data_IF_833419083048
#
_entry.id   IF_833419083048
#
_cell.length_a   1.000
_cell.length_b   1.000
_cell.length_c   1.000
_cell.angle_alpha   90.00
_cell.angle_beta   90.00
_cell.angle_gamma   90.00
#
_symmetry.space_group_name_H-M   'P 1'
#
loop_
_entity.id
_entity.type
_entity.pdbx_description
1 polymer ?
#
# COMPACT_ATOMS: atom_id res chain seq x y z
N UNK A 1 1.73 -38.75 7.79
CA UNK A 1 1.15 -38.11 8.68
C UNK A 1 -0.32 -38.86 8.78
N UNK A 2 -0.94 -39.63 8.01
CA UNK A 2 -2.71 -39.89 8.29
C UNK A 2 -2.25 -40.43 8.63
N UNK A 3 -1.61 -41.80 9.80
CA UNK A 3 -1.67 -42.71 10.77
C UNK A 3 -1.59 -41.77 12.11
N UNK A 4 -0.99 -40.71 12.26
CA UNK A 4 -1.01 -39.86 13.52
C UNK A 4 -2.23 -38.87 13.52
N UNK A 5 -2.43 -38.38 11.79
CA UNK A 5 -3.69 -37.37 11.90
C UNK A 5 -4.71 -38.51 12.44
N UNK A 6 -5.64 -39.72 12.35
CA UNK A 6 -6.52 -40.39 13.10
C UNK A 6 -6.77 -41.03 14.19
N UNK A 7 -5.41 -40.28 15.31
CA UNK A 7 -5.78 -40.06 16.44
C UNK A 7 -6.81 -38.59 16.96
N UNK A 8 -6.82 -37.89 16.01
CA UNK A 8 -7.35 -36.20 16.40
C UNK A 8 -8.44 -36.44 15.82
N UNK A 9 -8.87 -37.39 14.69
CA UNK A 9 -10.47 -37.60 14.38
C UNK A 9 -11.33 -37.65 15.75
N UNK A 10 -11.90 -36.30 16.38
CA UNK A 10 -12.97 -36.89 17.37
C UNK A 10 -13.78 -35.20 16.62
N UNK A 11 -14.87 -35.01 17.82
CA UNK A 11 -15.49 -33.99 17.85
C UNK A 11 -15.62 -33.12 16.74
N UNK A 12 -15.13 -31.82 16.15
CA UNK A 12 -15.68 -31.18 15.17
C UNK A 12 -14.89 -32.55 14.07
N UNK A 13 -13.74 -32.82 14.10
CA UNK A 13 -12.73 -33.14 13.76
C UNK A 13 -13.25 -34.50 12.45
N UNK A 14 -14.20 -34.24 11.57
CA UNK A 14 -15.05 -35.61 10.60
C UNK A 14 -13.86 -36.72 10.49
N UNK A 15 -13.03 -36.04 9.49
CA UNK A 15 -11.84 -37.14 8.52
C UNK A 15 -10.28 -36.31 9.12
N UNK A 16 -9.61 -37.51 8.75
CA UNK A 16 -8.06 -37.39 8.49
C UNK A 16 -7.49 -36.15 7.92
N UNK A 17 -8.11 -36.25 7.07
CA UNK A 17 -7.94 -34.95 5.73
C UNK A 17 -8.39 -33.74 6.98
N UNK A 18 -9.09 -33.50 7.29
CA UNK A 18 -9.69 -32.33 8.19
C UNK A 18 -8.56 -31.88 9.94
N UNK A 19 -8.14 -33.20 10.14
CA UNK A 19 -7.09 -33.23 10.91
C UNK A 19 -6.01 -32.79 10.66
N UNK A 20 -5.51 -33.29 9.46
CA UNK A 20 -3.88 -32.39 8.50
C UNK A 20 -3.87 -31.25 8.39
N UNK A 21 -5.43 -30.68 7.63
CA UNK A 21 -5.32 -29.20 7.29
C UNK A 21 -5.74 -28.48 8.97
N UNK A 22 -6.14 -29.03 9.12
CA UNK A 22 -6.57 -28.10 10.99
C UNK A 22 -5.04 -28.01 11.27
N UNK A 23 -3.93 -29.41 11.06
CA UNK A 23 -2.56 -28.76 11.93
C UNK A 23 -2.12 -28.12 10.46
N UNK A 24 -2.09 -27.77 9.76
CA UNK A 24 -1.73 -26.52 9.15
C UNK A 24 -1.92 -25.67 9.15
N UNK A 25 -3.01 -25.50 9.66
CA UNK A 25 -3.50 -23.84 10.15
C UNK A 25 -2.92 -23.68 11.09
N UNK A 26 -2.93 -24.36 12.25
CA UNK A 26 -1.79 -24.07 13.57
C UNK A 26 -0.15 -24.01 13.09
N UNK A 27 0.43 -24.24 11.88
CA UNK A 27 1.34 -24.05 11.57
C UNK A 27 1.13 -22.73 11.25
N UNK A 28 0.62 -23.10 10.38
CA UNK A 28 0.79 -21.05 9.60
C UNK A 28 0.37 -20.15 10.34
N UNK A 29 -0.39 -19.79 11.18
CA UNK A 29 -0.92 -18.65 12.45
C UNK A 29 0.43 -19.05 13.13
N UNK A 30 1.17 -19.86 13.79
CA UNK A 30 2.50 -20.10 14.48
C UNK A 30 3.39 -19.07 13.74
N UNK A 31 3.46 -19.54 12.48
CA UNK A 31 4.52 -18.84 11.23
C UNK A 31 4.26 -17.16 11.62
N UNK A 32 2.87 -16.95 11.32
CA UNK A 32 2.49 -15.42 10.88
C UNK A 32 2.56 -14.82 11.92
N UNK A 33 2.26 -15.40 13.48
CA UNK A 33 2.69 -14.83 14.77
C UNK A 33 4.43 -14.46 15.24
N UNK A 34 5.53 -15.59 14.23
CA UNK A 34 6.72 -15.02 14.65
C UNK A 34 7.17 -13.66 14.46
N UNK A 35 7.67 -13.21 15.58
CA UNK A 35 8.36 -11.81 15.34
C UNK A 35 9.64 -12.11 14.07
N UNK A 36 10.34 -13.40 13.93
CA UNK A 36 11.73 -12.84 13.40
C UNK A 36 11.18 -13.42 11.89
N UNK A 37 10.32 -13.96 11.64
CA UNK A 37 9.15 -13.74 10.38
C UNK A 37 8.97 -12.73 9.72
N UNK A 38 8.33 -12.38 10.53
CA UNK A 38 7.46 -11.09 9.95
C UNK A 38 8.80 -9.90 9.97
N UNK A 39 9.66 -9.60 10.54
CA UNK A 39 10.84 -9.10 10.58
C UNK A 39 11.67 -9.56 8.95
N UNK A 40 11.78 -10.64 8.76
CA UNK A 40 12.61 -11.56 7.76
C UNK A 40 11.64 -10.12 6.76
N UNK A 41 10.13 -10.83 6.25
CA UNK A 41 9.17 -10.36 5.27
C UNK A 41 9.56 -8.69 5.05
N UNK A 42 9.31 -8.13 6.07
CA UNK A 42 9.80 -6.44 6.49
C UNK A 42 10.57 -6.49 6.06
N UNK A 43 12.14 -7.00 5.88
CA UNK A 43 13.05 -6.58 5.30
C UNK A 43 12.89 -6.44 4.11
N UNK A 44 12.74 -7.64 3.66
CA UNK A 44 12.47 -7.97 2.49
C UNK A 44 11.50 -6.88 1.44
N UNK A 45 10.21 -6.82 2.10
CA UNK A 45 9.74 -5.18 1.37
C UNK A 45 10.22 -4.16 1.31
N UNK A 46 11.14 -3.96 2.70
CA UNK A 46 12.15 -2.81 2.29
C UNK A 46 12.86 -2.62 1.60
N UNK A 47 13.47 -3.61 0.61
CA UNK A 47 14.27 -3.61 0.16
C UNK A 47 14.08 -3.63 -1.66
N UNK A 48 13.07 -4.46 -1.78
CA UNK A 48 12.73 -5.39 -2.57
C UNK A 48 11.27 -5.03 -3.67
N UNK A 49 10.64 -4.16 -2.27
CA UNK A 49 9.13 -3.88 -2.81
C UNK A 49 9.06 -3.25 -4.34
N UNK A 50 8.18 -3.42 -4.88
CA UNK A 50 7.84 -2.72 -6.07
C UNK A 50 6.12 -2.24 -5.97
N UNK A 51 6.05 -0.97 -6.29
CA UNK A 51 4.86 0.01 -6.52
C UNK A 51 4.28 -0.17 -7.83
N UNK A 52 3.42 -0.53 -8.03
CA UNK A 52 2.44 -1.06 -9.46
C UNK A 52 0.76 -0.21 -9.02
N UNK A 53 0.95 0.16 -10.60
CA UNK A 53 -0.17 0.71 -10.72
C UNK A 53 -1.12 0.46 -12.04
N UNK A 54 -2.32 0.17 -12.31
CA UNK A 54 -2.82 -0.53 -13.78
C UNK A 54 -4.35 0.28 -13.65
N UNK A 55 -4.76 0.71 -14.40
CA UNK A 55 -5.83 0.87 -14.91
C UNK A 55 -7.64 0.19 -14.60
N UNK A 56 -8.28 0.49 -14.34
CA UNK A 56 -9.52 -0.28 -13.99
C UNK A 56 -10.07 -0.18 -15.34
N UNK A 57 -10.28 -1.21 -16.47
CA UNK A 57 -10.03 -1.18 -17.47
C UNK A 57 -11.46 -0.85 -18.27
N UNK A 58 -12.70 -0.91 -16.78
CA UNK A 58 -13.91 -0.73 -17.00
C UNK A 58 -14.59 0.92 -17.58
N UNK A 59 -13.07 1.29 -16.82
CA UNK A 59 -13.04 2.69 -16.34
C UNK A 59 -12.30 3.57 -16.99
N UNK A 60 -11.28 2.64 -18.42
CA UNK A 60 -9.65 3.73 -19.02
C UNK A 60 -10.56 4.79 -20.24
N UNK A 61 -11.82 4.97 -20.01
CA UNK A 61 -12.53 5.79 -21.27
C UNK A 61 -13.17 7.09 -20.10
N UNK A 62 -13.63 6.68 -19.40
CA UNK A 62 -14.22 7.80 -18.23
C UNK A 62 -13.83 9.23 -18.75
N UNK A 63 -13.95 10.29 -18.65
CA UNK A 63 -13.33 11.51 -18.20
C UNK A 63 -12.67 11.81 -17.47
N UNK A 64 -12.65 11.69 -16.22
CA UNK A 64 -11.52 11.27 -14.65
C UNK A 64 -10.48 10.67 -15.03
N UNK A 65 -10.74 10.14 -15.59
CA UNK A 65 -9.60 9.00 -16.04
C UNK A 65 -8.27 9.51 -16.43
N UNK A 66 -8.48 10.31 -17.46
CA UNK A 66 -7.10 10.93 -18.12
C UNK A 66 -6.34 11.49 -17.76
N UNK A 67 -6.37 11.97 -16.18
CA UNK A 67 -5.63 13.03 -15.51
C UNK A 67 -4.73 11.32 -15.14
N UNK A 68 -4.74 10.39 -14.93
CA UNK A 68 -4.22 9.35 -14.50
C UNK A 68 -3.23 8.33 -15.24
N UNK A 69 -3.56 9.16 -16.92
CA UNK A 69 -2.63 8.18 -17.72
C UNK A 69 -1.50 7.61 -17.65
N UNK A 70 -0.27 8.67 -17.44
CA UNK A 70 0.53 8.12 -16.81
C UNK A 70 0.70 7.24 -15.90
N UNK A 71 -0.42 6.75 -15.27
CA UNK A 71 0.02 5.35 -13.92
C UNK A 71 -0.71 4.32 -14.62
N UNK A 72 -1.77 4.23 -16.06
CA UNK A 72 -2.18 3.00 -15.92
C UNK A 72 -1.84 2.15 -16.02
N UNK A 73 -0.50 1.81 -16.33
CA UNK A 73 0.68 0.69 -16.38
C UNK A 73 2.10 1.27 -16.02
N UNK A 74 1.90 1.56 -14.82
CA UNK A 74 3.26 1.88 -13.92
C UNK A 74 3.38 0.94 -12.95
N UNK A 75 4.95 0.61 -12.77
CA UNK A 75 5.19 0.03 -12.07
C UNK A 75 6.90 0.40 -11.58
N UNK A 76 7.46 0.88 -10.51
CA UNK A 76 8.75 0.93 -9.89
C UNK A 76 9.63 0.51 -8.61
N UNK A 77 10.34 0.83 -8.00
CA UNK A 77 10.67 0.24 -6.88
C UNK A 77 10.07 1.47 -6.17
N UNK A 78 9.53 0.47 -4.69
CA UNK A 78 8.88 1.35 -3.87
C UNK A 78 10.09 2.71 -3.41
N UNK A 79 11.25 1.85 -2.87
CA UNK A 79 11.82 2.88 -2.50
C UNK A 79 12.61 4.48 -3.43
N UNK A 80 12.14 4.41 -4.60
CA UNK A 80 12.53 5.23 -5.65
C UNK A 80 11.40 6.14 -5.72
N UNK A 81 9.97 5.16 -5.65
CA UNK A 81 9.04 6.32 -5.79
C UNK A 81 8.96 7.19 -5.40
N UNK A 82 8.77 8.48 -5.88
CA UNK A 82 8.33 9.58 -5.68
C UNK A 82 6.95 10.04 -4.60
N UNK A 83 7.29 11.06 -3.77
CA UNK A 83 5.91 11.14 -3.26
C UNK A 83 4.72 11.97 -4.03
N UNK A 84 5.18 12.36 -4.60
CA UNK A 84 3.96 12.94 -5.61
C UNK A 84 3.30 11.89 -6.50
N UNK A 85 4.22 11.10 -7.21
CA UNK A 85 3.73 9.64 -8.35
C UNK A 85 3.12 9.27 -6.95
N UNK A 86 3.62 8.75 -5.79
CA UNK A 86 2.53 7.94 -5.06
C UNK A 86 1.48 8.44 -5.01
N UNK A 87 1.62 9.51 -4.36
CA UNK A 87 0.29 10.23 -3.81
C UNK A 87 -1.28 10.77 -5.55
N UNK A 88 -0.80 10.37 -6.24
CA UNK A 88 -1.14 10.49 -7.59
C UNK A 88 -2.33 9.50 -7.66
N UNK A 89 -1.02 8.21 -7.33
CA UNK A 89 -1.46 6.72 -7.89
C UNK A 89 -2.48 6.68 -6.70
N UNK A 90 -2.49 7.16 -5.71
CA UNK A 90 -3.20 6.58 -4.40
C UNK A 90 -4.59 7.13 -4.25
N UNK A 91 -4.83 8.68 -4.88
CA UNK A 91 -5.77 9.55 -5.48
C UNK A 91 -6.20 9.11 -6.72
N UNK A 92 -6.16 8.30 -7.79
CA UNK A 92 -6.74 7.70 -8.47
C UNK A 92 -7.21 6.54 -8.06
N UNK A 93 -6.30 5.37 -7.37
CA UNK A 93 -7.03 4.40 -6.84
C UNK A 93 -8.57 4.87 -6.05
N UNK A 94 -8.43 6.12 -5.03
CA UNK A 94 -9.56 6.25 -4.11
C UNK A 94 -10.75 7.02 -5.58
N UNK A 95 -10.61 7.74 -6.51
CA UNK A 95 -11.18 7.84 -7.23
C UNK A 95 -12.02 6.64 -8.12
N UNK A 96 -11.03 5.32 -7.86
CA UNK A 96 -11.96 4.30 -8.43
C UNK A 96 -11.11 3.79 -10.18
N UNK A 97 -10.17 4.81 -10.58
CA UNK A 97 -9.84 4.78 -11.65
C UNK A 97 -8.61 4.13 -11.77
N UNK A 98 -7.75 3.32 -10.88
CA UNK A 98 -6.16 2.66 -10.26
C UNK A 98 -6.65 1.72 -9.73
N UNK A 99 -5.88 0.31 -9.97
CA UNK A 99 -5.51 -0.36 -8.68
C UNK A 99 -3.99 -0.46 -8.20
N UNK A 100 -3.61 -0.08 -7.08
CA UNK A 100 -1.91 -0.06 -6.85
C UNK A 100 -2.15 -0.97 -5.77
N UNK A 101 -1.03 -1.47 -6.40
CA UNK A 101 -0.38 -2.84 -5.54
C UNK A 101 1.25 -2.62 -5.31
N UNK A 102 1.59 -3.26 -4.19
CA UNK A 102 2.90 -3.01 -3.30
C UNK A 102 3.21 -4.42 -3.30
N UNK A 103 4.74 -4.75 -3.94
CA UNK A 103 4.28 -6.35 -4.05
C UNK A 103 5.97 -6.98 -4.48
N UNK A 104 6.60 -7.86 -3.55
CA UNK A 104 7.54 -8.51 -3.80
C UNK A 104 7.54 -9.97 -4.22
N UNK A 105 8.76 -10.53 -4.56
CA UNK A 105 9.21 -11.97 -5.54
C UNK A 105 8.74 -12.82 -4.36
N UNK A 106 7.45 -13.24 -4.65
CA UNK A 106 6.95 -13.80 -3.47
C UNK A 106 7.43 -15.97 -3.46
N UNK A 107 7.15 -16.13 -4.85
CA UNK A 107 8.46 -17.26 -5.05
C UNK A 107 9.44 -17.40 -4.14
N UNK A 108 10.50 -16.37 -4.26
CA UNK A 108 11.59 -16.56 -3.83
C UNK A 108 11.68 -15.78 -1.68
N UNK A 109 10.64 -15.75 -1.66
CA UNK A 109 10.13 -15.05 -0.25
C UNK A 109 9.59 -16.43 0.25
N UNK A 110 8.75 -17.12 -0.35
CA UNK A 110 8.20 -18.32 0.31
C UNK A 110 9.10 -19.43 0.08
N UNK A 111 10.03 -19.17 -0.30
CA UNK A 111 11.24 -20.34 -0.69
C UNK A 111 12.52 -20.41 0.51
N UNK A 112 12.48 -18.88 0.81
CA UNK A 112 13.37 -18.58 2.02
C UNK A 112 13.30 -18.84 3.24
N UNK A 113 11.51 -18.98 3.75
CA UNK A 113 10.54 -19.42 4.82
C UNK A 113 10.72 -20.63 4.63
N UNK A 114 10.16 -21.25 3.60
CA UNK A 114 10.46 -22.31 3.71
C UNK A 114 11.72 -23.50 4.43
N UNK A 115 13.23 -22.52 3.46
CA UNK A 115 14.26 -23.15 4.29
C UNK A 115 14.54 -23.13 5.71
N UNK A 116 14.05 -22.15 6.05
CA UNK A 116 14.25 -22.02 7.69
C UNK A 116 13.01 -23.22 8.46
N UNK A 117 11.97 -22.99 8.07
CA UNK A 117 11.00 -24.13 8.70
C UNK A 117 10.66 -25.47 8.42
N UNK A 118 11.00 -25.89 7.42
CA UNK A 118 10.98 -27.29 6.88
C UNK A 118 12.16 -27.94 6.91
N UNK A 119 12.08 -28.83 8.17
CA UNK A 119 13.65 -29.52 8.54
C UNK A 119 14.25 -31.27 8.13
N UNK A 120 12.93 -31.50 7.05
CA UNK A 120 13.33 -33.12 7.11
C UNK A 120 12.86 -33.53 5.62
N UNK A 121 12.91 -34.58 5.30
CA UNK A 121 12.42 -35.20 3.71
C UNK A 121 10.90 -35.63 4.04
N UNK A 122 9.99 -36.22 2.79
CA UNK A 122 8.92 -37.28 2.84
C UNK A 122 7.59 -36.07 2.70
N UNK A 123 6.66 -36.64 3.48
CA UNK A 123 5.33 -36.23 3.28
C UNK A 123 4.58 -35.68 3.87
N UNK A 124 5.87 -35.39 5.35
CA UNK A 124 5.11 -34.73 6.54
C UNK A 124 5.89 -33.13 6.16
N UNK A 125 7.35 -32.83 5.30
CA UNK A 125 7.63 -32.01 5.01
C UNK A 125 7.08 -31.18 4.10
N UNK A 126 6.17 -32.05 3.42
CA UNK A 126 5.27 -31.42 2.16
C UNK A 126 4.27 -30.24 2.65
N UNK A 127 3.51 -31.10 3.64
CA UNK A 127 2.41 -30.52 4.60
C UNK A 127 3.21 -29.46 4.97
N UNK A 128 4.39 -29.46 5.90
CA UNK A 128 4.93 -27.87 6.53
C UNK A 128 4.96 -27.22 5.08
N UNK A 129 5.65 -27.08 3.97
CA UNK A 129 5.92 -26.70 2.62
C UNK A 129 4.55 -25.99 2.76
N UNK A 130 3.75 -26.79 2.44
CA UNK A 130 1.92 -26.23 1.92
C UNK A 130 1.98 -25.16 3.30
N UNK A 131 2.05 -25.17 4.05
CA UNK A 131 1.78 -24.77 5.55
C UNK A 131 2.49 -23.14 5.70
N UNK A 132 3.78 -23.07 5.19
CA UNK A 132 4.55 -22.07 5.55
C UNK A 132 3.78 -21.61 4.26
N UNK A 133 3.82 -21.61 2.94
CA UNK A 133 3.15 -21.34 1.87
C UNK A 133 2.03 -20.17 2.27
N UNK A 134 0.86 -21.24 2.82
CA UNK A 134 -0.36 -20.44 3.19
C UNK A 134 -0.45 -19.33 3.92
N UNK A 135 0.67 -19.48 5.44
CA UNK A 135 1.17 -18.97 6.26
C UNK A 135 1.57 -17.38 5.37
N UNK A 136 2.72 -17.54 4.77
CA UNK A 136 3.04 -16.26 3.58
C UNK A 136 1.83 -15.49 2.98
N UNK A 137 1.28 -16.10 2.00
CA UNK A 137 -0.08 -15.69 1.21
C UNK A 137 -1.19 -15.11 1.71
N UNK A 138 -1.69 -15.51 3.00
CA UNK A 138 -2.65 -15.67 3.60
C UNK A 138 -2.70 -14.48 4.20
N UNK A 139 -1.62 -14.74 5.09
CA UNK A 139 -1.36 -14.19 6.61
C UNK A 139 -0.23 -12.99 6.65
N UNK A 140 0.95 -13.26 6.07
CA UNK A 140 1.77 -12.55 6.16
C UNK A 140 1.95 -11.42 5.29
N UNK A 141 1.80 -12.10 3.96
CA UNK A 141 1.66 -11.07 3.13
C UNK A 141 0.75 -9.76 2.65
N UNK A 142 -0.18 -9.87 2.88
CA UNK A 142 -1.50 -8.34 3.37
C UNK A 142 -1.17 -7.29 3.95
N UNK A 143 -0.62 -8.44 5.22
CA UNK A 143 -0.61 -7.45 6.30
C UNK A 143 0.66 -6.89 6.37
N UNK A 144 1.69 -7.24 5.93
CA UNK A 144 3.07 -6.17 5.67
C UNK A 144 2.89 -5.44 4.38
N UNK A 145 1.92 -5.91 3.18
CA UNK A 145 1.84 -5.17 1.83
C UNK A 145 1.02 -3.98 2.54
N UNK A 146 -0.11 -3.97 3.39
CA UNK A 146 -0.91 -2.70 4.12
C UNK A 146 -0.15 -2.26 4.64
N UNK A 147 0.94 -2.37 5.70
CA UNK A 147 1.96 -1.49 6.47
C UNK A 147 2.63 -0.60 5.58
N UNK A 148 3.40 -1.11 4.45
CA UNK A 148 4.01 -0.49 3.67
C UNK A 148 3.37 0.48 2.79
N UNK A 149 2.29 0.02 2.31
CA UNK A 149 1.37 0.82 1.59
C UNK A 149 0.63 2.29 3.01
N UNK A 150 0.35 1.68 3.96
CA UNK A 150 0.24 3.02 5.07
C UNK A 150 1.71 3.94 4.86
N UNK A 151 2.13 3.42 5.76
CA UNK A 151 3.73 4.41 6.07
C UNK A 151 4.73 4.83 5.14
N UNK A 152 4.49 4.68 3.48
CA UNK A 152 4.82 5.05 2.28
C UNK A 152 3.36 6.26 2.35
N UNK A 153 2.44 6.07 2.45
CA UNK A 153 1.28 6.88 2.16
C UNK A 153 1.56 8.17 3.11
N UNK A 154 2.03 8.22 4.36
CA UNK A 154 2.06 8.88 5.48
C UNK A 154 3.47 9.66 5.57
N UNK A 155 4.29 9.16 4.85
CA UNK A 155 5.53 9.88 4.36
C UNK A 155 4.98 11.02 3.43
N UNK A 156 4.74 10.84 2.42
CA UNK A 156 4.71 11.34 1.12
C UNK A 156 3.53 12.40 1.75
N UNK A 157 2.53 12.16 2.05
CA UNK A 157 1.36 13.43 2.59
C UNK A 157 2.48 14.14 3.79
N UNK A 158 3.29 13.64 4.36
CA UNK A 158 4.52 14.74 5.37
C UNK A 158 5.10 15.30 4.45
N UNK A 159 5.80 14.78 3.61
CA UNK A 159 6.67 15.82 2.41
C UNK A 159 6.00 16.71 1.69
N UNK A 160 5.04 16.63 1.84
CA UNK A 160 3.84 17.08 0.57
C UNK A 160 3.32 17.90 1.62
N UNK A 161 3.09 18.10 2.80
CA UNK A 161 2.87 19.63 3.94
C UNK A 161 3.82 20.02 4.05
N UNK A 162 4.85 19.48 4.45
CA UNK A 162 6.22 20.27 4.34
C UNK A 162 6.14 21.58 3.47
N UNK A 163 6.20 20.83 2.39
CA UNK A 163 6.49 21.61 0.89
C UNK A 163 5.26 22.74 0.54
N UNK A 164 4.35 22.40 0.79
CA UNK A 164 2.72 23.12 1.00
C UNK A 164 3.42 24.44 2.54
N UNK A 165 3.80 23.73 3.39
CA UNK A 165 3.91 25.30 4.80
C UNK A 165 4.75 26.01 4.43
N UNK A 166 5.92 25.70 3.62
CA UNK A 166 7.13 26.70 3.62
C UNK A 166 6.73 27.45 2.37
N UNK A 167 6.18 26.74 1.39
CA UNK A 167 5.75 27.82 -0.18
C UNK A 167 4.78 29.43 0.86
N UNK A 168 3.51 28.34 1.55
CA UNK A 168 2.33 29.42 2.24
C UNK A 168 3.41 29.94 2.90
N UNK A 169 4.29 30.14 4.22
CA UNK A 169 5.10 30.41 4.99
C UNK A 169 5.90 31.86 3.96
N UNK A 170 6.48 31.38 2.84
CA UNK A 170 6.83 32.47 1.58
C UNK A 170 6.13 33.57 1.22
N UNK A 171 4.55 32.63 0.78
CA UNK A 171 3.60 33.81 0.44
C UNK A 171 3.43 34.86 1.21
N UNK A 172 3.07 34.11 2.83
CA UNK A 172 2.23 34.98 3.50
C UNK A 172 3.63 36.33 4.33
N UNK A 173 4.50 35.93 4.04
CA UNK A 173 6.18 36.94 4.50
C UNK A 173 6.10 37.61 3.11
N UNK A 174 6.43 37.80 1.90
CA UNK A 174 6.51 38.33 0.94
C UNK A 174 6.09 39.74 1.15
N UNK A 175 7.19 40.65 0.47
CA UNK A 175 6.60 42.05 0.82
C UNK A 175 5.15 42.63 0.11
N UNK A 176 4.37 43.22 1.10
CA UNK A 176 2.89 43.81 1.11
C UNK A 176 2.80 44.44 -0.13
N UNK A 177 2.12 44.31 -1.51
CA UNK A 177 1.76 45.19 -2.48
C UNK A 177 1.87 46.14 -2.07
N UNK A 178 1.11 46.96 -0.77
CA UNK A 178 1.23 48.79 -0.80
C UNK A 178 -0.30 49.08 -1.36
N UNK A 179 -0.85 49.93 -1.15
CA UNK A 179 -1.97 50.58 -1.39
C UNK A 179 -2.29 50.34 -2.91
N UNK A 180 -2.76 48.89 -3.58
CA UNK A 180 -3.35 49.25 -4.63
C UNK A 180 -4.20 48.61 -4.95
N UNK A 181 -5.56 48.79 -6.06
CA UNK A 181 -6.68 48.11 -6.17
C UNK A 181 -6.32 46.84 -6.71
N UNK A 182 -6.69 45.31 -6.40
CA UNK A 182 -5.94 43.99 -6.54
C UNK A 182 -7.28 43.46 -6.87
N UNK A 183 -7.84 42.62 -8.13
CA UNK A 183 -8.02 42.03 -8.19
C UNK A 183 -7.95 40.78 -8.00
N UNK A 184 -8.47 39.46 -7.36
CA UNK A 184 -8.34 38.01 -7.18
C UNK A 184 -9.44 37.54 -7.86
N UNK A 185 -8.41 36.48 -9.18
CA UNK A 185 -9.63 35.95 -10.02
C UNK A 185 -8.88 33.94 -9.80
N UNK A 186 -9.59 33.79 -8.94
CA UNK A 186 -9.82 31.96 -8.81
C UNK A 186 -10.48 30.99 -10.01
N UNK A 187 -9.63 30.86 -11.07
CA UNK A 187 -10.44 30.18 -12.27
C UNK A 187 -10.70 28.75 -11.24
N UNK A 188 -12.47 28.60 -11.10
CA UNK A 188 -12.77 27.12 -11.32
C UNK A 188 -12.97 26.45 -12.85
N UNK A 189 -12.26 25.38 -12.98
CA UNK A 189 -12.28 24.52 -13.85
C UNK A 189 -14.23 23.95 -14.14
N UNK A 190 -15.09 23.81 -13.31
CA UNK A 190 -16.26 23.79 -13.45
C UNK A 190 -17.58 24.45 -13.37
N UNK A 191 -16.85 25.57 -12.21
CA UNK A 191 -18.37 26.53 -11.85
C UNK A 191 -18.15 27.84 -11.90
N UNK A 192 -17.10 28.33 -13.10
CA UNK A 192 -17.04 29.68 -13.33
C UNK A 192 -15.54 29.89 -12.52
N UNK A 193 -15.15 31.27 -12.80
CA UNK A 193 -14.11 31.78 -11.88
C UNK A 193 -14.86 32.40 -10.49
N UNK A 194 -14.11 32.34 -9.29
CA UNK A 194 -14.21 33.77 -7.97
C UNK A 194 -13.47 33.98 -8.35
N UNK A 195 -14.40 35.67 -8.20
CA UNK A 195 -13.90 36.75 -8.26
C UNK A 195 -13.83 37.62 -7.03
N UNK A 196 -12.82 38.43 -6.31
CA UNK A 196 -12.65 38.82 -5.39
C UNK A 196 -12.03 40.03 -5.52
N UNK A 197 -12.53 41.45 -5.28
CA UNK A 197 -11.69 42.88 -5.68
C UNK A 197 -12.18 43.50 -3.68
N UNK A 198 -10.81 43.63 -4.07
CA UNK A 198 -10.63 44.96 -2.65
C UNK A 198 -9.88 45.98 -2.83
N UNK A 199 -10.87 47.05 -2.19
CA UNK A 199 -10.24 48.65 -2.55
C UNK A 199 -9.71 48.82 -1.05
N UNK A 200 -8.45 49.32 -0.92
CA UNK A 200 -7.83 50.00 0.53
C UNK A 200 -8.21 51.11 0.38
N UNK A 201 -9.31 51.29 0.96
CA UNK A 201 -9.51 53.20 1.47
C UNK A 201 -9.28 53.44 2.68
N UNK A 202 -7.73 53.62 2.84
CA UNK A 202 -7.05 54.53 3.48
C UNK A 202 -7.83 55.69 4.39
N UNK A 203 -9.06 54.70 5.49
CA UNK A 203 -9.12 55.55 6.68
C UNK A 203 -8.51 55.03 7.75
N UNK A 204 -7.21 55.44 8.31
CA UNK A 204 -6.71 55.34 9.62
C UNK A 204 -6.73 56.92 9.64
N UNK A 205 -8.15 57.41 10.51
CA UNK A 205 -8.04 58.61 11.64
C UNK A 205 -6.92 57.47 12.79
#
# INVERSE_FOLDING_TARGET
PENVARAYVKGEVKDVDAAIKGAQDIIAETISENEQTRQQVRNAFKREAIISSKVIAAKKDEEGAQKYTDYFDFSEPLRRCNGNRLLAMRRGESEGFLRVNITIDDEETTERLQRHYVKGRGACAKLVEEAVADAYKRLIEPSVENEFAAASKEKADEEAIGVFSLNLRQLLLAAPLGQKRVMGVDPGIRTGCKVRSEEHTSELQ
#
